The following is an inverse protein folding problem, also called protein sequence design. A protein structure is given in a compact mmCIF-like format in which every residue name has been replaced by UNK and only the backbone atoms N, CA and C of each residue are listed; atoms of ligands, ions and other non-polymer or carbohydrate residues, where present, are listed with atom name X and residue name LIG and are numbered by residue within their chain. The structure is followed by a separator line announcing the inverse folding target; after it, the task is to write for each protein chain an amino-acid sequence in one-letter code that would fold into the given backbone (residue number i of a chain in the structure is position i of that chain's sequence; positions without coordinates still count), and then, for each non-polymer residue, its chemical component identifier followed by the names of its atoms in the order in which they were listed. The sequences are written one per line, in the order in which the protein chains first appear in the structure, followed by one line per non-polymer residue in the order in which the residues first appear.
data_IF_905659882292
#
_entry.id   IF_905659882292
#
_cell.length_a   1.000
_cell.length_b   1.000
_cell.length_c   1.000
_cell.angle_alpha   90.00
_cell.angle_beta   90.00
_cell.angle_gamma   90.00
#
_symmetry.space_group_name_H-M   'P 1'
#
loop_
_entity.id
_entity.type
_entity.pdbx_description
1 polymer ?
#
# COMPACT_ATOMS: atom_id res chain seq x y z
N UNK A 1 12.56 7.84 15.60
CA UNK A 1 13.91 7.44 15.93
C UNK A 1 14.74 7.41 14.26
N UNK A 2 15.84 7.42 14.47
CA UNK A 2 16.16 7.59 12.77
C UNK A 2 17.93 6.77 12.88
N UNK A 3 17.91 5.93 12.03
CA UNK A 3 19.19 5.21 11.42
C UNK A 3 19.30 4.14 12.44
N UNK A 4 17.96 3.59 12.83
CA UNK A 4 18.33 2.75 14.15
C UNK A 4 18.01 0.95 13.77
N UNK A 5 18.56 0.53 13.98
CA UNK A 5 18.29 -1.04 14.14
C UNK A 5 17.42 -1.58 15.26
N UNK A 6 16.60 -2.55 14.93
CA UNK A 6 15.60 -2.46 15.80
C UNK A 6 15.18 -4.24 15.63
N UNK A 7 16.22 -4.57 16.85
CA UNK A 7 16.02 -6.39 16.89
C UNK A 7 15.19 -6.53 18.23
N UNK A 8 14.07 -6.26 17.93
CA UNK A 8 12.99 -6.87 19.05
C UNK A 8 11.78 -7.61 18.63
N UNK A 9 11.02 -8.19 19.03
CA UNK A 9 10.07 -9.38 18.51
C UNK A 9 8.95 -8.06 18.85
N UNK A 10 8.79 -7.37 20.00
CA UNK A 10 7.53 -6.49 19.78
C UNK A 10 7.62 -5.03 20.60
N UNK A 11 7.36 -4.14 20.08
CA UNK A 11 7.65 -2.79 20.35
C UNK A 11 5.91 -2.42 20.68
N UNK A 12 5.69 -1.80 22.28
CA UNK A 12 4.76 -1.72 22.42
C UNK A 12 4.57 -0.40 23.66
N UNK A 13 3.95 0.65 23.35
CA UNK A 13 3.70 1.48 24.66
C UNK A 13 2.16 1.87 24.60
N UNK A 14 1.38 2.26 25.86
CA UNK A 14 0.04 2.15 26.51
C UNK A 14 0.20 4.05 26.55
N UNK A 15 0.84 4.64 25.94
CA UNK A 15 0.84 6.36 26.10
C UNK A 15 1.66 7.27 24.96
N UNK A 16 2.17 6.14 24.38
CA UNK A 16 2.87 7.02 22.82
C UNK A 16 1.70 7.83 22.06
N UNK A 17 1.85 8.74 21.50
CA UNK A 17 0.91 9.31 20.43
C UNK A 17 1.80 9.34 19.53
N UNK A 18 2.84 9.56 19.42
CA UNK A 18 3.51 9.63 17.73
C UNK A 18 4.62 9.18 18.10
N UNK A 19 4.57 8.42 16.64
CA UNK A 19 5.57 7.26 16.46
C UNK A 19 6.22 7.21 15.28
N UNK A 20 7.70 7.98 15.46
CA UNK A 20 8.29 8.35 13.66
C UNK A 20 9.64 6.96 13.75
N UNK A 21 9.81 6.23 12.91
CA UNK A 21 10.84 5.55 12.69
C UNK A 21 11.56 5.98 10.74
N UNK A 22 12.63 6.55 10.95
CA UNK A 22 13.00 7.05 9.78
C UNK A 22 14.97 6.52 9.26
N UNK A 23 14.54 5.24 7.89
CA UNK A 23 15.73 4.53 7.96
C UNK A 23 16.12 3.82 8.67
N UNK A 24 15.38 2.96 9.31
CA UNK A 24 15.23 2.05 10.49
C UNK A 24 15.51 0.79 9.84
N UNK A 25 16.47 -0.28 10.63
CA UNK A 25 16.80 -1.69 9.90
C UNK A 25 15.51 -2.21 10.95
N UNK A 26 14.52 -2.94 10.43
CA UNK A 26 14.02 -4.09 11.08
C UNK A 26 14.86 -5.73 10.79
N UNK A 27 14.42 -6.40 12.14
CA UNK A 27 15.27 -8.13 12.00
C UNK A 27 14.81 -8.47 10.43
N UNK A 28 15.64 -8.83 9.78
CA UNK A 28 15.49 -9.98 8.44
C UNK A 28 15.13 -11.25 8.14
N UNK A 29 14.92 -11.40 9.69
CA UNK A 29 14.56 -13.44 10.14
C UNK A 29 13.15 -14.07 9.68
N UNK A 30 12.84 -15.24 10.10
CA UNK A 30 11.37 -15.51 10.48
C UNK A 30 10.49 -14.63 11.00
N UNK A 31 10.87 -14.33 11.77
CA UNK A 31 10.06 -12.69 12.85
C UNK A 31 9.73 -11.78 12.34
N UNK A 32 8.63 -11.47 12.59
CA UNK A 32 8.60 -9.89 12.39
C UNK A 32 8.19 -9.27 13.83
N UNK A 33 8.57 -7.74 13.53
CA UNK A 33 8.77 -7.24 14.56
C UNK A 33 7.04 -6.63 15.17
N UNK A 34 6.19 -6.80 15.72
CA UNK A 34 4.85 -6.28 16.51
C UNK A 34 4.68 -5.05 16.70
N UNK A 35 4.09 -4.43 16.58
CA UNK A 35 4.00 -2.49 16.97
C UNK A 35 2.58 -2.63 17.46
N UNK A 36 2.35 -2.68 18.87
CA UNK A 36 0.80 -2.66 19.53
C UNK A 36 0.84 -1.04 20.29
N UNK A 37 0.34 -0.02 19.86
CA UNK A 37 0.20 1.16 20.45
C UNK A 37 -1.49 1.88 20.42
N UNK A 38 -1.91 1.21 21.36
CA UNK A 38 -3.12 1.88 21.70
C UNK A 38 -3.88 3.05 21.82
N UNK A 39 -2.74 3.80 22.21
CA UNK A 39 -3.20 5.71 22.28
C UNK A 39 -2.37 6.04 21.07
N UNK A 40 -1.80 5.45 19.53
CA UNK A 40 -0.92 5.93 19.10
C UNK A 40 -2.13 6.94 18.26
N UNK A 41 -1.76 8.28 17.56
CA UNK A 41 -2.27 9.29 16.95
C UNK A 41 -2.11 9.53 15.76
N UNK A 42 -0.13 9.40 15.52
CA UNK A 42 0.29 9.52 14.37
C UNK A 42 1.44 8.19 14.12
N UNK A 43 1.49 7.72 13.21
CA UNK A 43 2.73 6.13 12.77
C UNK A 43 3.51 7.13 11.52
N UNK A 44 4.42 7.26 11.56
CA UNK A 44 4.93 7.17 10.08
C UNK A 44 6.67 6.07 10.31
N UNK A 45 6.76 5.62 9.14
CA UNK A 45 7.47 4.48 8.91
C UNK A 45 7.88 4.98 7.54
N UNK A 46 8.97 5.22 8.04
CA UNK A 46 9.93 6.47 6.59
C UNK A 46 11.33 4.93 5.96
N UNK A 47 11.54 5.17 4.80
CA UNK A 47 12.27 4.33 4.00
C UNK A 47 12.36 3.39 4.97
N UNK A 48 12.05 2.49 5.95
CA UNK A 48 12.38 1.24 6.63
C UNK A 48 12.96 0.18 5.80
N UNK A 49 14.05 -0.44 6.52
CA UNK A 49 14.99 -1.45 5.56
C UNK A 49 14.53 -2.87 6.67
N UNK A 50 14.73 -3.96 5.95
CA UNK A 50 14.10 -5.48 6.75
C UNK A 50 12.43 -5.84 6.47
N UNK A 51 12.14 -6.60 7.26
CA UNK A 51 11.05 -6.95 7.19
C UNK A 51 9.76 -6.20 7.79
N UNK A 52 8.79 -5.84 6.85
CA UNK A 52 7.62 -4.77 7.20
C UNK A 52 6.92 -4.89 8.48
N UNK A 53 6.84 -4.72 9.59
CA UNK A 53 6.60 -4.46 11.15
C UNK A 53 5.18 -4.91 10.81
N UNK A 54 4.54 -5.43 11.63
CA UNK A 54 3.35 -6.10 11.83
C UNK A 54 2.67 -5.60 12.52
N UNK A 55 1.18 -5.04 12.05
CA UNK A 55 0.29 -4.16 13.43
C UNK A 55 -1.23 -4.97 13.10
N UNK A 56 -1.24 -6.10 14.01
CA UNK A 56 -2.18 -6.76 13.70
C UNK A 56 -3.76 -6.35 14.64
N UNK A 57 -3.38 -5.38 15.29
CA UNK A 57 -4.26 -4.34 16.59
C UNK A 57 -4.54 -3.70 16.09
N UNK A 58 -5.90 -2.79 15.73
CA UNK A 58 -6.11 -1.99 15.26
C UNK A 58 -5.92 -0.69 15.87
N UNK A 59 -5.56 0.59 15.47
CA UNK A 59 -4.61 1.60 16.64
C UNK A 59 -6.17 2.15 16.70
N UNK A 60 -7.04 2.52 17.83
CA UNK A 60 -8.09 3.08 18.20
C UNK A 60 -8.23 4.38 17.70
N UNK A 61 -7.09 4.94 18.64
CA UNK A 61 -6.62 6.38 18.25
C UNK A 61 -6.17 6.97 16.84
N UNK A 62 -5.70 6.27 15.82
CA UNK A 62 -5.15 6.35 14.85
C UNK A 62 -5.60 7.43 14.02
N UNK A 63 -5.02 8.67 13.86
CA UNK A 63 -5.46 9.81 12.67
C UNK A 63 -4.42 9.98 11.60
N UNK A 64 -3.31 9.78 11.95
CA UNK A 64 -2.32 9.27 10.35
C UNK A 64 -1.58 8.43 10.42
N UNK A 65 -1.48 7.91 9.05
CA UNK A 65 -0.75 7.01 8.81
C UNK A 65 0.07 7.01 7.99
N UNK A 66 1.79 6.93 7.82
CA UNK A 66 2.60 7.40 6.30
C UNK A 66 3.48 5.66 6.67
N UNK A 67 3.39 4.88 5.68
CA UNK A 67 4.00 3.74 5.70
C UNK A 67 5.14 3.41 4.09
N UNK A 68 6.33 4.26 4.40
CA UNK A 68 6.85 4.04 3.18
C UNK A 68 8.05 2.91 3.15
N UNK A 69 7.79 1.81 2.51
CA UNK A 69 8.38 0.55 2.27
C UNK A 69 10.09 0.57 1.93
N UNK A 70 11.64 0.73 2.04
CA UNK A 70 12.72 0.80 0.99
C UNK A 70 12.47 -0.35 0.15
N UNK A 71 13.65 -0.04 -0.56
CA UNK A 71 13.63 -0.74 -1.74
C UNK A 71 14.58 -1.91 -1.38
N UNK A 72 14.70 -2.16 -0.26
CA UNK A 72 15.75 -3.35 0.32
C UNK A 72 14.63 -4.30 1.19
N UNK A 73 13.50 -4.41 1.23
CA UNK A 73 12.54 -4.91 1.81
C UNK A 73 12.51 -6.61 1.33
N UNK A 74 12.96 -7.25 2.60
CA UNK A 74 12.73 -8.62 1.49
C UNK A 74 11.57 -9.45 1.57
N UNK A 75 10.57 -8.63 1.93
CA UNK A 75 8.78 -8.88 1.35
C UNK A 75 8.69 -9.10 -0.21
N UNK A 76 9.95 -8.87 -1.14
CA UNK A 76 9.75 -9.16 -1.90
C UNK A 76 9.14 -9.64 -2.84
N UNK A 77 8.29 -10.03 -3.56
CA UNK A 77 7.99 -11.73 -4.65
C UNK A 77 7.94 -11.32 -5.92
N UNK A 78 8.63 -11.55 -6.70
CA UNK A 78 8.30 -11.33 -8.45
C UNK A 78 7.64 -12.07 -8.98
N UNK A 79 6.87 -12.75 -8.41
CA UNK A 79 5.50 -13.74 -8.71
C UNK A 79 4.37 -13.01 -8.17
N UNK A 80 4.40 -11.77 -7.96
CA UNK A 80 3.73 -11.48 -6.61
C UNK A 80 2.57 -10.24 -7.59
N UNK A 81 2.98 -9.85 -8.50
CA UNK A 81 2.67 -8.94 -9.52
C UNK A 81 0.65 -8.86 -10.05
N UNK A 82 0.46 -10.44 -9.82
CA UNK A 82 -0.88 -11.15 -9.68
C UNK A 82 -1.65 -11.63 -8.35
N UNK A 83 -0.82 -11.51 -7.35
CA UNK A 83 -1.33 -12.16 -5.90
C UNK A 83 -0.20 -12.76 -4.87
N UNK A 84 -0.56 -13.69 -4.05
CA UNK A 84 0.07 -14.68 -3.69
C UNK A 84 0.97 -15.94 -4.50
N UNK A 85 2.05 -16.15 -4.70
CA UNK A 85 3.03 -16.74 -5.63
C UNK A 85 2.52 -18.49 -5.75
N UNK A 86 1.86 -18.71 -4.88
CA UNK A 86 1.15 -20.11 -4.54
C UNK A 86 2.02 -21.10 -4.32
N UNK A 87 3.47 -20.38 -3.66
CA UNK A 87 4.75 -20.94 -3.42
C UNK A 87 5.05 -20.99 -2.46
N UNK A 88 5.25 -22.15 -1.59
CA UNK A 88 5.63 -22.12 0.07
C UNK A 88 6.73 -21.77 0.25
N UNK A 89 7.39 -21.87 -0.45
CA UNK A 89 8.79 -21.67 -0.70
C UNK A 89 9.68 -20.31 -0.47
N UNK A 90 8.60 -19.24 -1.01
CA UNK A 90 9.11 -17.51 -1.46
C UNK A 90 9.47 -16.94 -0.08
N UNK A 91 10.59 -16.76 0.06
CA UNK A 91 10.98 -16.03 0.88
C UNK A 91 10.49 -14.99 1.10
N UNK A 92 9.95 -14.22 0.23
CA UNK A 92 9.37 -12.51 0.05
C UNK A 92 7.67 -12.92 0.96
N UNK A 93 7.33 -14.06 0.87
CA UNK A 93 5.64 -14.32 0.72
C UNK A 93 5.60 -15.17 2.49
N UNK A 94 6.91 -15.61 2.65
CA UNK A 94 6.92 -16.94 3.98
C UNK A 94 7.68 -16.45 4.62
N UNK A 95 9.13 -15.78 4.52
CA UNK A 95 9.53 -15.94 5.44
C UNK A 95 11.20 -16.90 4.85
N UNK A 96 12.26 -16.65 5.03
CA UNK A 96 13.30 -17.72 5.36
C UNK A 96 12.67 -19.05 6.29
N UNK A 97 12.21 -19.82 5.67
CA UNK A 97 12.80 -21.85 6.25
C UNK A 97 14.27 -21.45 6.32
N UNK A 98 14.82 -20.92 7.44
CA UNK A 98 16.07 -21.73 7.41
C UNK A 98 15.66 -22.93 8.18
N UNK A 99 16.17 -23.69 7.89
CA UNK A 99 16.46 -25.21 7.85
C UNK A 99 17.98 -25.67 8.93
N UNK A 100 17.58 -24.76 10.17
CA UNK A 100 18.45 -25.64 11.26
C UNK A 100 17.55 -27.02 11.95
N UNK A 101 18.48 -27.85 12.30
CA UNK A 101 18.34 -29.04 12.65
C UNK A 101 17.91 -28.34 14.43
N UNK A 102 16.70 -28.20 14.61
CA UNK A 102 16.76 -28.19 16.51
C UNK A 102 14.93 -27.97 15.88
N UNK A 103 14.40 -28.83 17.02
CA UNK A 103 13.27 -29.02 17.88
C UNK A 103 12.24 -28.50 18.09
N UNK A 104 12.69 -26.78 17.78
CA UNK A 104 10.90 -25.81 18.12
C UNK A 104 10.95 -25.24 16.76
N UNK A 105 9.52 -25.78 16.83
CA UNK A 105 8.57 -25.76 15.77
C UNK A 105 8.07 -24.04 16.03
N UNK A 106 8.91 -23.36 15.16
CA UNK A 106 8.45 -22.39 14.66
C UNK A 106 6.60 -22.23 14.20
N UNK A 107 6.17 -21.08 14.51
CA UNK A 107 4.63 -21.42 14.03
C UNK A 107 4.78 -20.58 13.02
N UNK A 108 4.33 -21.56 11.66
CA UNK A 108 3.71 -21.10 10.73
C UNK A 108 3.19 -20.17 10.51
N UNK A 109 3.53 -18.61 10.10
CA UNK A 109 2.34 -17.81 10.13
C UNK A 109 1.56 -18.03 9.72
N UNK A 110 0.61 -17.66 10.67
CA UNK A 110 -0.92 -18.02 10.25
C UNK A 110 -1.27 -17.06 8.81
N UNK A 111 -1.34 -18.06 8.07
CA UNK A 111 -1.67 -17.57 6.32
C UNK A 111 -3.06 -16.56 6.34
N UNK A 112 -4.37 -16.87 7.54
CA UNK A 112 -4.85 -15.92 7.33
C UNK A 112 -4.98 -14.28 8.19
N UNK A 113 -4.29 -13.92 8.31
CA UNK A 113 -3.61 -12.69 9.09
C UNK A 113 -2.93 -11.52 8.23
N UNK A 114 -3.93 -10.41 8.51
CA UNK A 114 -3.40 -9.41 7.95
C UNK A 114 -2.25 -8.69 8.85
N UNK A 115 -0.88 -8.22 7.79
CA UNK A 115 0.60 -7.85 8.55
C UNK A 115 -0.06 -6.62 8.68
N UNK A 116 -0.26 -5.52 8.10
CA UNK A 116 0.09 -4.49 8.95
C UNK A 116 -1.51 -3.59 8.66
N UNK A 117 -2.14 -3.82 7.23
CA UNK A 117 -3.59 -2.72 6.99
C UNK A 117 -4.48 -2.62 7.66
N UNK A 118 -5.01 -3.62 8.99
CA UNK A 118 -5.74 -3.99 9.74
C UNK A 118 -5.57 -2.99 10.65
N UNK A 119 -4.20 -2.75 11.40
CA UNK A 119 -3.95 -2.01 12.20
C UNK A 119 -4.05 -0.37 11.63
N UNK A 120 -4.33 0.05 10.81
CA UNK A 120 -4.04 1.17 10.03
C UNK A 120 -6.06 1.65 9.53
N UNK A 121 -6.84 0.94 9.51
CA UNK A 121 -8.37 0.80 9.83
C UNK A 121 -8.76 2.50 10.30
N UNK A 122 -8.37 2.80 11.45
CA UNK A 122 -8.93 3.99 12.20
C UNK A 122 -8.34 4.91 11.31
N UNK A 123 -7.21 5.10 10.26
CA UNK A 123 -7.00 6.08 10.25
C UNK A 123 -7.70 6.94 8.90
N UNK A 124 -7.64 8.34 9.35
CA UNK A 124 -8.28 9.86 8.65
C UNK A 124 -7.44 10.12 7.43
N UNK A 125 -5.87 9.89 7.40
CA UNK A 125 -5.31 10.42 6.34
C UNK A 125 -4.01 8.68 6.08
N UNK A 126 -4.07 8.46 5.04
CA UNK A 126 -3.00 6.90 5.04
C UNK A 126 -2.17 7.94 3.92
N UNK A 127 -0.86 6.92 4.20
CA UNK A 127 0.10 7.22 2.69
C UNK A 127 0.37 5.79 3.27
N UNK A 128 0.64 5.01 1.92
CA UNK A 128 0.89 3.69 1.59
C UNK A 128 1.75 3.68 -0.07
N UNK A 129 3.47 3.71 0.48
CA UNK A 129 4.03 3.61 -0.86
C UNK A 129 5.36 2.99 -1.22
N UNK A 130 5.38 2.10 -1.71
CA UNK A 130 6.47 0.90 -1.83
C UNK A 130 6.51 0.48 -3.45
N UNK A 131 7.82 -0.33 -3.21
CA UNK A 131 8.45 -0.58 -4.83
C UNK A 131 7.29 -1.55 -5.52
N UNK A 132 6.66 -1.29 -6.42
CA UNK A 132 6.06 -2.42 -7.90
C UNK A 132 6.35 -3.71 -6.92
N UNK A 133 7.32 -4.59 -6.70
CA UNK A 133 6.80 -5.71 -6.26
C UNK A 133 6.70 -6.61 -4.70
N UNK A 134 6.61 -5.08 -4.20
CA UNK A 134 6.20 -5.62 -2.61
C UNK A 134 5.13 -5.99 -2.60
N UNK A 135 4.97 -7.47 -1.42
CA UNK A 135 3.83 -7.88 -1.59
C UNK A 135 2.53 -7.83 -0.32
N UNK A 136 3.62 -7.37 0.53
CA UNK A 136 2.65 -6.72 1.98
C UNK A 136 1.20 -6.43 1.89
N UNK A 137 1.52 -5.23 0.67
CA UNK A 137 -0.40 -4.97 1.15
C UNK A 137 -1.20 -5.64 0.23
N UNK A 138 -0.41 -5.79 -0.76
CA UNK A 138 -1.46 -6.60 -1.94
C UNK A 138 -2.27 -8.18 -1.13
N UNK A 139 -1.62 -8.28 -0.34
CA UNK A 139 -1.82 -9.65 0.47
C UNK A 139 -2.83 -9.18 1.22
N UNK A 140 -2.98 -7.97 1.69
CA UNK A 140 -3.50 -7.78 3.22
C UNK A 140 -4.93 -7.18 2.45
N UNK A 141 -4.87 -6.68 1.23
CA UNK A 141 -5.36 -6.54 0.66
C UNK A 141 -6.94 -7.57 0.31
N UNK A 142 -5.92 -9.11 -0.08
CA UNK A 142 -6.72 -10.19 -0.91
C UNK A 142 -7.06 -10.54 0.80
N UNK A 143 -6.42 -10.71 1.60
CA UNK A 143 -6.71 -10.87 3.22
C UNK A 143 -8.30 -10.55 3.83
N UNK A 144 -8.06 -9.01 3.81
CA UNK A 144 -9.62 -8.05 4.04
C UNK A 144 -11.12 -7.95 3.63
N UNK A 145 -11.19 -8.91 2.48
CA UNK A 145 -12.20 -9.29 1.69
C UNK A 145 -13.20 -9.75 2.37
N UNK A 146 -14.66 -8.40 1.95
CA UNK A 146 -15.78 -8.76 2.77
C UNK A 146 -16.25 -7.77 3.93
N UNK A 147 -15.72 -7.32 4.53
CA UNK A 147 -16.22 -6.98 6.03
C UNK A 147 -15.48 -5.98 6.45
N UNK A 148 -14.26 -5.66 6.15
CA UNK A 148 -13.61 -4.16 6.55
C UNK A 148 -13.52 -2.89 5.82
N UNK A 149 -13.79 -1.83 5.95
CA UNK A 149 -14.01 -0.61 5.25
C UNK A 149 -13.25 0.51 5.97
N UNK A 150 -12.04 1.33 5.83
CA UNK A 150 -11.77 2.60 6.08
C UNK A 150 -12.57 3.37 6.26
N UNK A 151 -13.22 3.50 7.43
CA UNK A 151 -15.18 4.12 7.18
C UNK A 151 -13.96 5.32 7.47
N UNK A 152 -13.39 5.76 8.00
CA UNK A 152 -12.93 7.21 8.72
C UNK A 152 -11.87 7.95 7.46
N UNK A 153 -11.54 7.38 6.55
CA UNK A 153 -10.29 7.43 5.78
C UNK A 153 -11.26 8.75 4.60
N UNK A 154 -10.35 9.81 5.02
CA UNK A 154 -10.35 11.24 4.18
C UNK A 154 -9.71 11.80 3.10
N UNK A 155 -8.30 10.85 3.14
CA UNK A 155 -6.99 11.41 2.48
C UNK A 155 -6.26 10.33 2.54
N UNK A 156 -6.07 9.66 0.70
CA UNK A 156 -4.95 8.65 0.34
C UNK A 156 -4.09 8.88 -0.36
N UNK A 157 -3.22 8.48 0.04
CA UNK A 157 -1.41 8.42 -1.07
C UNK A 157 -0.77 6.81 -1.20
N UNK A 158 -1.55 6.97 -2.22
CA UNK A 158 -0.52 5.14 -3.05
C UNK A 158 0.59 5.35 -3.94
N UNK A 159 1.51 5.10 -3.78
CA UNK A 159 2.80 4.67 -4.56
C UNK A 159 2.45 3.79 -5.73
N UNK A 160 3.55 3.49 -5.90
CA UNK A 160 3.71 2.65 -7.87
C UNK A 160 3.10 1.34 -7.60
N UNK A 161 3.27 0.53 -6.47
CA UNK A 161 2.62 -0.40 -5.89
C UNK A 161 1.28 -0.58 -6.16
N UNK A 162 -0.19 0.17 -6.85
CA UNK A 162 -0.51 0.16 -6.73
C UNK A 162 -1.51 -0.23 -8.35
N UNK A 163 -0.35 -0.19 -8.94
CA UNK A 163 -0.37 0.06 -10.62
C UNK A 163 -0.12 -1.16 -10.97
N UNK A 164 -0.72 -2.40 -11.07
CA UNK A 164 -1.22 -3.30 -12.11
C UNK A 164 -1.86 -3.31 -12.61
N UNK A 165 -2.09 -4.55 -13.89
CA UNK A 165 -2.91 -4.21 -14.92
C UNK A 165 -4.02 -4.12 -15.05
N UNK A 166 -4.82 -4.76 -13.69
CA UNK A 166 -6.04 -4.91 -13.31
C UNK A 166 -6.77 -3.88 -12.06
N UNK A 167 -5.66 -3.11 -12.28
CA UNK A 167 -5.63 -1.83 -10.78
C UNK A 167 -6.90 -2.45 -9.87
N UNK A 168 -6.55 -3.31 -9.32
CA UNK A 168 -7.38 -3.94 -8.10
C UNK A 168 -7.02 -3.21 -6.80
N UNK A 169 -5.92 -2.92 -6.55
CA UNK A 169 -5.49 -2.36 -5.10
C UNK A 169 -5.91 -1.07 -5.03
N UNK A 170 -6.36 -0.64 -6.28
CA UNK A 170 -6.65 0.95 -6.23
C UNK A 170 -8.28 1.08 -6.06
N UNK A 171 -9.17 0.02 -7.09
CA UNK A 171 -10.05 -0.08 -6.92
C UNK A 171 -10.61 -0.54 -5.45
N UNK A 172 -10.09 -1.46 -5.15
CA UNK A 172 -10.33 -1.79 -4.24
C UNK A 172 -10.04 -1.00 -2.69
N UNK A 173 -9.27 0.10 -2.43
CA UNK A 173 -9.49 1.13 -1.87
C UNK A 173 -10.90 2.16 -1.98
N UNK A 174 -11.36 1.87 -3.06
CA UNK A 174 -12.58 3.17 -4.15
C UNK A 174 -13.51 2.46 -3.23
N UNK A 175 -13.58 1.40 -3.23
CA UNK A 175 -15.23 0.74 -3.12
C UNK A 175 -14.85 0.67 -1.67
N UNK A 176 -13.82 0.22 -0.38
CA UNK A 176 -13.84 -0.06 0.89
C UNK A 176 -13.67 1.39 1.58
N UNK A 177 -13.87 2.32 0.83
CA UNK A 177 -13.05 3.80 1.76
C UNK A 177 -14.46 4.89 1.30
N UNK A 178 -15.86 4.89 2.29
CA UNK A 178 -17.06 6.05 1.41
C UNK A 178 -16.90 6.96 1.46
N UNK A 179 -16.16 7.69 2.45
CA UNK A 179 -16.12 9.19 2.66
C UNK A 179 -14.60 9.65 2.21
N UNK A 180 -13.96 8.76 1.45
CA UNK A 180 -12.74 9.22 0.48
C UNK A 180 -12.86 10.57 0.20
N UNK A 181 -12.13 12.06 0.19
CA UNK A 181 -12.64 13.39 -0.73
C UNK A 181 -11.03 13.35 -1.32
N UNK A 182 -9.89 13.00 -0.92
CA UNK A 182 -8.80 13.18 -1.98
C UNK A 182 -8.15 11.82 -1.99
N UNK A 183 -7.68 11.59 -3.47
CA UNK A 183 -6.96 10.65 -3.79
C UNK A 183 -5.79 11.21 -4.34
N UNK A 184 -4.26 10.75 -3.95
CA UNK A 184 -3.12 10.89 -4.49
C UNK A 184 -2.40 9.57 -4.94
N UNK A 185 -2.14 9.74 -5.92
CA UNK A 185 -1.46 8.35 -7.00
C UNK A 185 0.14 9.02 -7.02
N UNK A 186 1.29 8.38 -6.35
CA UNK A 186 2.73 8.60 -6.34
C UNK A 186 3.31 7.83 -7.79
N UNK A 187 4.02 8.08 -9.20
CA UNK A 187 4.56 7.40 -9.57
C UNK A 187 5.82 7.88 -9.82
N UNK A 188 6.89 7.39 -9.69
CA UNK A 188 8.22 7.39 -10.06
C UNK A 188 8.85 7.43 -11.33
N UNK A 189 8.54 5.92 -11.82
CA UNK A 189 8.60 5.76 -13.55
C UNK A 189 7.89 4.68 -14.08
N UNK A 190 7.50 4.53 -15.07
CA UNK A 190 6.96 3.71 -15.73
C UNK A 190 6.84 2.03 -15.20
N UNK A 191 5.47 1.68 -15.06
CA UNK A 191 5.52 0.01 -14.39
C UNK A 191 5.80 -0.60 -15.52
N UNK A 192 6.91 -1.13 -15.69
CA UNK A 192 6.91 -2.60 -16.70
C UNK A 192 5.50 -3.42 -16.63
N UNK A 193 4.59 -3.61 -16.63
CA UNK A 193 3.56 -4.84 -16.07
C UNK A 193 2.12 -4.17 -16.91
N UNK A 194 2.13 -3.35 -17.78
CA UNK A 194 0.41 -2.86 -18.31
C UNK A 194 0.37 -3.67 -19.29
N UNK A 195 1.21 -4.33 -20.14
CA UNK A 195 0.95 -4.87 -21.20
C UNK A 195 0.87 -6.04 -21.25
N UNK A 196 0.65 -6.86 -19.83
CA UNK A 196 0.02 -8.15 -20.35
C UNK A 196 -0.94 -8.74 -19.15
N UNK A 197 -2.17 -8.93 -19.94
CA UNK A 197 -3.51 -8.99 -19.50
C UNK A 197 -4.62 -8.83 -20.07
N UNK A 198 -5.85 -9.80 -19.98
CA UNK A 198 -6.97 -9.28 -20.78
C UNK A 198 -7.71 -8.54 -19.20
N UNK A 199 -7.86 -7.20 -19.48
CA UNK A 199 -8.71 -6.33 -18.49
C UNK A 199 -9.88 -7.22 -18.18
N UNK A 200 -10.17 -7.40 -16.81
CA UNK A 200 -11.47 -7.30 -16.19
C UNK A 200 -12.16 -6.54 -16.11
N UNK A 201 -13.31 -5.76 -16.69
CA UNK A 201 -14.07 -4.73 -16.84
C UNK A 201 -14.67 -5.12 -15.17
N UNK A 202 -14.60 -4.09 -14.20
CA UNK A 202 -15.21 -4.27 -13.61
C UNK A 202 -17.16 -4.37 -13.33
N UNK A 203 -17.76 -5.39 -12.77
CA UNK A 203 -19.12 -5.75 -13.36
C UNK A 203 -19.76 -4.33 -12.87
N UNK A 204 -19.62 -3.54 -12.06
CA UNK A 204 -20.45 -2.37 -11.68
C UNK A 204 -20.16 -0.91 -11.61
N UNK A 205 -20.07 -0.30 -11.47
CA UNK A 205 -19.30 1.21 -11.53
C UNK A 205 -19.68 1.40 -9.94
N UNK A 206 -18.91 1.33 -9.08
CA UNK A 206 -19.11 1.93 -7.96
C UNK A 206 -19.00 3.65 -7.51
N UNK A 207 -20.36 4.34 -6.70
CA UNK A 207 -20.20 5.28 -6.58
C UNK A 207 -19.41 6.24 -5.37
N UNK A 208 -18.47 6.94 -6.12
CA UNK A 208 -17.04 7.96 -5.77
C UNK A 208 -17.65 9.25 -5.59
N UNK A 209 -18.88 9.74 -4.39
CA UNK A 209 -19.81 10.88 -4.31
C UNK A 209 -18.71 11.72 -3.47
N UNK A 210 -17.97 11.43 -2.49
CA UNK A 210 -17.46 12.04 -1.70
C UNK A 210 -15.85 12.35 -2.48
N UNK A 211 -15.47 12.17 -3.23
CA UNK A 211 -14.20 11.85 -3.97
C UNK A 211 -13.99 13.14 -4.61
N UNK A 212 -13.57 14.28 -3.97
CA UNK A 212 -13.50 15.72 -4.65
C UNK A 212 -12.16 15.69 -5.79
N UNK A 213 -10.90 15.21 -5.53
CA UNK A 213 -9.79 15.17 -6.11
C UNK A 213 -9.09 14.32 -5.97
N UNK A 214 -8.71 13.88 -7.24
CA UNK A 214 -7.54 12.91 -7.90
C UNK A 214 -6.28 13.74 -8.33
N UNK A 215 -5.64 13.61 -7.63
CA UNK A 215 -4.07 14.11 -8.12
C UNK A 215 -3.08 12.90 -8.24
N UNK A 216 -2.66 13.11 -9.05
CA UNK A 216 -1.21 11.79 -10.08
C UNK A 216 0.14 13.16 -9.84
N UNK A 217 0.96 12.52 -9.10
CA UNK A 217 1.83 13.07 -9.36
C UNK A 217 2.88 11.78 -9.97
N UNK A 218 3.34 12.04 -10.73
CA UNK A 218 4.79 11.30 -11.94
C UNK A 218 5.68 12.57 -12.22
N UNK A 219 6.90 11.80 -12.77
CA UNK A 219 7.86 12.59 -13.29
C UNK A 219 8.05 13.44 -14.97
N UNK A 220 8.35 14.37 -14.95
CA UNK A 220 8.35 14.94 -16.33
C UNK A 220 7.94 14.11 -18.09
N UNK A 221 8.93 13.14 -17.89
CA UNK A 221 9.37 12.15 -19.09
C UNK A 221 7.56 11.14 -19.52
N UNK A 222 7.19 11.05 -18.68
CA UNK A 222 5.75 10.07 -18.61
C UNK A 222 4.62 10.26 -18.82
N UNK A 223 4.67 11.63 -19.52
CA UNK A 223 3.07 11.88 -19.91
C UNK A 223 2.63 11.44 -20.57
N UNK A 224 3.09 10.83 -21.41
CA UNK A 224 2.44 9.84 -22.33
C UNK A 224 1.59 8.60 -21.69
N UNK A 225 2.19 7.90 -20.92
CA UNK A 225 1.35 6.60 -19.97
C UNK A 225 0.79 7.24 -19.01
N UNK A 226 1.10 8.15 -18.88
CA UNK A 226 -0.34 9.13 -17.78
C UNK A 226 -1.30 9.21 -18.42
N UNK A 227 -1.35 10.03 -19.69
CA UNK A 227 -2.84 9.90 -20.45
C UNK A 227 -3.24 8.45 -20.86
N UNK A 228 -2.30 7.52 -20.80
CA UNK A 228 -3.25 5.87 -21.00
C UNK A 228 -3.63 5.61 -19.92
N UNK A 229 -3.00 5.65 -18.40
CA UNK A 229 -3.33 5.35 -17.54
C UNK A 229 -4.96 6.12 -16.94
N UNK A 230 -4.99 7.30 -17.28
CA UNK A 230 -6.28 8.14 -17.01
C UNK A 230 -7.65 7.46 -18.12
N UNK A 231 -7.05 6.81 -19.04
CA UNK A 231 -8.22 6.68 -19.69
C UNK A 231 -8.62 4.88 -19.48
N UNK A 232 -7.39 4.43 -18.94
CA UNK A 232 -8.34 3.05 -17.96
C UNK A 232 -8.91 4.17 -16.71
N UNK A 233 -8.70 4.52 -16.25
CA UNK A 233 -9.53 4.90 -14.90
C UNK A 233 -10.36 5.77 -15.08
N UNK A 234 -10.84 6.23 -16.35
CA UNK A 234 -12.24 6.76 -16.99
C UNK A 234 -13.32 5.47 -16.70
N UNK A 235 -12.32 4.78 -17.67
CA UNK A 235 -13.35 2.99 -18.09
C UNK A 235 -13.71 2.47 -16.77
N UNK A 236 -12.58 2.82 -15.92
CA UNK A 236 -13.01 2.06 -13.67
C UNK A 236 -14.20 3.38 -13.38
N UNK A 237 -14.60 4.30 -14.16
CA UNK A 237 -15.92 5.55 -13.72
C UNK A 237 -15.23 6.13 -12.45
N UNK A 238 -13.89 6.70 -12.64
CA UNK A 238 -13.76 7.47 -12.04
C UNK A 238 -13.41 9.05 -12.55
N UNK A 239 -14.26 10.01 -12.19
CA UNK A 239 -14.78 11.41 -13.27
C UNK A 239 -13.46 11.88 -13.11
N UNK A 240 -13.16 11.88 -14.52
CA UNK A 240 -12.00 12.41 -14.92
C UNK A 240 -11.75 14.10 -15.18
N UNK A 241 -12.80 15.02 -14.95
CA UNK A 241 -12.95 16.03 -14.26
C UNK A 241 -12.48 16.85 -13.39
N UNK A 242 -12.02 15.25 -12.09
CA UNK A 242 -11.57 15.96 -10.92
C UNK A 242 -9.98 15.45 -10.33
N UNK A 243 -9.53 15.49 -11.76
CA UNK A 243 -7.92 14.80 -12.20
C UNK A 243 -7.63 15.89 -12.04
N UNK A 244 -6.26 16.01 -11.16
CA UNK A 244 -5.16 16.91 -11.23
C UNK A 244 -4.04 16.34 -11.54
N UNK A 245 -3.02 16.71 -12.61
CA UNK A 245 -1.94 16.18 -12.33
C UNK A 245 -1.31 17.22 -11.85
N UNK A 246 -0.25 16.67 -11.00
CA UNK A 246 1.17 17.54 -10.90
C UNK A 246 2.55 16.80 -11.42
N UNK A 247 3.82 17.42 -12.24
CA UNK A 247 4.52 16.88 -12.50
C UNK A 247 5.36 17.07 -11.66
N UNK A 248 6.09 16.09 -10.82
CA UNK A 248 7.36 16.68 -10.10
C UNK A 248 8.57 18.35 -10.47
N UNK A 249 8.02 18.18 -11.96
CA UNK A 249 9.05 19.60 -12.49
C UNK A 249 7.96 20.83 -12.61
N UNK A 250 6.90 21.09 -11.63
CA UNK A 250 6.38 22.18 -11.37
C UNK A 250 6.06 22.26 -12.16
N UNK A 251 5.17 21.55 -13.27
CA UNK A 251 3.92 22.12 -14.20
C UNK A 251 2.65 20.66 -13.82
N UNK A 252 1.48 21.88 -13.63
CA UNK A 252 0.10 21.42 -13.60
C UNK A 252 -0.76 21.13 -14.89
N UNK A 253 -0.98 20.08 -15.25
CA UNK A 253 -1.96 19.77 -16.10
C UNK A 253 -3.36 19.55 -15.45
N UNK A 254 -4.55 19.69 -15.65
CA UNK A 254 -5.52 19.61 -15.80
C UNK A 254 -5.80 18.72 -17.23
N UNK A 255 -6.61 17.64 -17.37
CA UNK A 255 -6.76 16.79 -17.90
C UNK A 255 -8.38 17.09 -18.99
N UNK A 256 -8.70 18.38 -19.67
CA UNK A 256 -9.84 18.72 -20.21
C UNK A 256 -9.85 18.01 -21.53
N UNK A 257 -10.60 16.57 -21.18
CA UNK A 257 -11.32 16.07 -22.38
C UNK A 257 -10.07 14.97 -22.99
N UNK A 258 -10.37 13.59 -23.62
CA UNK A 258 -10.04 12.95 -24.57
C UNK A 258 -10.88 13.49 -25.42
N UNK A 259 -10.67 13.56 -26.95
CA UNK A 259 -10.77 14.00 -28.17
C UNK A 259 -11.25 12.45 -28.50
N UNK A 260 -12.33 11.74 -28.55
CA UNK A 260 -12.22 10.98 -29.54
C UNK A 260 -12.23 11.48 -31.43
N UNK A 261 -10.88 10.60 -31.82
CA UNK A 261 -11.25 10.45 -33.19
C UNK A 261 -10.90 8.93 -33.45
#
# INVERSE_FOLDING_TARGET
MDSCRINAEKMSSPSLKHLSLSYCEFYYGATRTQLSFPSLVSLELDCCEGRTPLILESMPSLVSAIVRVGAWCPDRCDKSLCGDCGDNSCEGCYGSSDEGPHDFFVPSFDHASCLCLKGLLEATHLELSAGPKMYVFRRDLKLLFACNTFAKLKTLVLGEWCITSDLSALIWFLQHSPILEKLTIQIAKEPKCLDAGKQKTPEQPFALNHLKIVEIQCHGDDILWVCKFLKTLGTYGLPLEKIKIKLTNGFNFVCTGFGYN
#
